data_IF_671157580752
#
_entry.id   IF_671157580752
#
_cell.length_a   1.000
_cell.length_b   1.000
_cell.length_c   1.000
_cell.angle_alpha   90.00
_cell.angle_beta   90.00
_cell.angle_gamma   90.00
#
_symmetry.space_group_name_H-M   'P 1'
#
loop_
_entity.id
_entity.type
_entity.pdbx_description
1 polymer ?
#
# COMPACT_ATOMS: atom_id res chain seq x y z
N UNK A 1 -21.79 55.22 64.94
CA UNK A 1 -21.37 53.78 63.82
C UNK A 1 -22.19 53.85 62.76
N UNK A 2 -21.38 54.12 61.39
CA UNK A 2 -22.49 53.44 60.04
C UNK A 2 -21.23 52.96 59.48
N UNK A 3 -21.59 51.44 59.40
CA UNK A 3 -20.78 50.54 58.40
C UNK A 3 -21.38 50.50 56.89
N UNK A 4 -20.89 50.82 55.88
CA UNK A 4 -20.67 50.84 54.59
C UNK A 4 -20.42 49.61 54.31
N UNK A 5 -21.33 48.57 53.99
CA UNK A 5 -21.05 47.26 53.23
C UNK A 5 -20.72 47.84 51.68
N UNK A 6 -19.59 47.02 51.18
CA UNK A 6 -18.94 47.34 49.98
C UNK A 6 -18.48 45.98 49.96
N UNK A 7 -19.54 45.63 48.29
CA UNK A 7 -19.41 44.22 47.84
C UNK A 7 -18.82 44.51 46.50
N UNK A 8 -17.39 43.39 46.79
CA UNK A 8 -16.23 43.72 45.96
C UNK A 8 -17.04 42.44 45.09
N UNK A 9 -17.25 42.61 43.55
CA UNK A 9 -17.35 41.48 42.70
C UNK A 9 -15.90 41.65 41.89
N UNK A 10 -15.27 40.25 42.49
CA UNK A 10 -14.46 39.67 41.40
C UNK A 10 -14.92 39.27 40.05
N UNK A 11 -14.35 40.09 39.12
CA UNK A 11 -14.33 39.28 37.68
C UNK A 11 -13.27 38.27 37.33
N UNK A 12 -13.51 36.86 37.55
CA UNK A 12 -12.43 36.30 36.78
C UNK A 12 -12.63 36.10 35.12
N UNK A 13 -11.49 36.54 34.88
CA UNK A 13 -11.18 37.16 33.28
C UNK A 13 -10.59 35.41 32.84
N UNK A 14 -11.15 34.71 32.26
CA UNK A 14 -10.65 33.77 31.71
C UNK A 14 -9.34 33.88 30.67
N UNK A 15 -8.05 33.50 30.71
CA UNK A 15 -7.75 33.94 29.61
C UNK A 15 -6.97 32.91 28.88
N UNK A 16 -8.00 32.86 27.26
CA UNK A 16 -8.04 31.76 26.49
C UNK A 16 -6.80 32.01 26.43
N UNK A 17 -5.55 31.65 26.04
CA UNK A 17 -4.28 31.46 26.29
C UNK A 17 -4.64 30.39 24.87
N UNK A 18 -3.75 30.86 23.66
CA UNK A 18 -3.85 30.28 22.52
C UNK A 18 -2.98 29.20 22.57
N UNK A 19 -3.36 27.74 22.80
CA UNK A 19 -2.39 27.35 22.58
C UNK A 19 -1.57 26.96 20.95
N UNK A 20 -0.52 27.43 20.66
CA UNK A 20 0.17 27.22 19.70
C UNK A 20 0.67 26.02 19.68
N UNK A 21 -0.01 25.08 18.52
CA UNK A 21 0.19 23.83 18.43
C UNK A 21 1.69 23.99 17.63
N UNK A 22 2.91 23.83 18.19
CA UNK A 22 4.04 23.54 17.21
C UNK A 22 3.79 22.38 16.09
N UNK A 23 3.93 22.64 14.91
CA UNK A 23 3.59 21.54 13.98
C UNK A 23 5.27 20.80 14.39
N UNK A 24 4.50 19.18 14.47
CA UNK A 24 5.49 17.86 15.02
C UNK A 24 6.40 17.58 13.75
N UNK A 25 7.39 16.76 13.84
CA UNK A 25 7.54 16.10 12.65
C UNK A 25 8.31 15.12 13.37
N UNK A 26 7.48 13.88 12.57
CA UNK A 26 7.79 12.03 13.11
C UNK A 26 8.84 12.01 11.63
N UNK A 27 9.52 10.84 12.14
CA UNK A 27 10.69 10.69 10.92
C UNK A 27 10.55 8.54 10.86
N UNK A 28 9.99 8.33 9.91
CA UNK A 28 9.71 7.17 9.42
C UNK A 28 11.67 6.44 9.12
N UNK A 29 11.83 5.12 9.05
CA UNK A 29 12.97 4.34 8.92
C UNK A 29 12.62 2.80 8.78
N UNK A 30 13.14 1.99 7.70
CA UNK A 30 12.88 0.97 7.57
C UNK A 30 13.64 0.29 9.24
N UNK A 31 14.20 0.81 9.48
CA UNK A 31 15.47 -0.12 11.10
C UNK A 31 14.59 0.90 12.07
N UNK A 32 13.51 1.61 12.09
CA UNK A 32 12.68 2.32 13.19
C UNK A 32 11.92 0.76 14.00
N UNK A 33 11.20 1.29 14.65
CA UNK A 33 10.19 0.37 15.41
C UNK A 33 9.07 1.56 15.71
N UNK A 34 7.62 0.88 15.43
CA UNK A 34 6.47 1.51 15.57
C UNK A 34 6.13 1.96 16.86
N UNK A 35 6.80 1.54 18.64
CA UNK A 35 6.64 1.53 19.71
C UNK A 35 7.58 2.63 20.37
N UNK A 36 8.22 3.19 18.89
CA UNK A 36 9.06 4.70 19.36
C UNK A 36 8.04 5.72 19.29
N UNK A 37 8.96 6.93 20.01
CA UNK A 37 8.06 8.15 19.98
C UNK A 37 8.08 9.02 18.34
N UNK A 38 8.68 8.88 17.12
CA UNK A 38 8.55 9.18 16.03
C UNK A 38 9.61 10.22 15.62
N UNK A 39 10.76 10.68 16.77
CA UNK A 39 12.01 11.82 16.81
C UNK A 39 13.23 10.95 15.68
N UNK A 40 13.74 12.21 14.88
CA UNK A 40 15.00 12.11 14.16
C UNK A 40 15.64 10.68 14.54
N UNK A 41 16.05 10.52 15.86
CA UNK A 41 16.75 9.67 16.49
C UNK A 41 16.12 8.19 17.28
N UNK A 42 14.61 8.45 17.14
CA UNK A 42 14.25 7.00 17.51
C UNK A 42 12.83 6.67 16.10
N UNK A 43 13.11 6.46 15.03
CA UNK A 43 11.66 6.72 14.14
C UNK A 43 11.49 5.47 14.04
N UNK A 44 9.89 5.80 13.84
CA UNK A 44 8.88 4.45 13.42
C UNK A 44 9.40 3.98 12.35
N UNK A 45 9.05 2.86 12.24
CA UNK A 45 9.33 1.87 11.43
C UNK A 45 8.45 1.93 10.19
N UNK A 46 6.90 2.14 10.06
CA UNK A 46 5.99 2.21 9.32
C UNK A 46 5.85 3.43 8.81
N UNK A 47 5.26 3.57 7.67
CA UNK A 47 4.22 5.08 7.45
C UNK A 47 2.87 5.45 7.88
N UNK A 48 2.68 3.61 8.43
CA UNK A 48 1.19 4.28 8.83
C UNK A 48 1.51 4.45 10.72
N UNK A 49 2.37 4.05 11.23
CA UNK A 49 2.34 4.43 12.57
C UNK A 49 2.22 5.83 12.60
N UNK A 50 3.26 6.42 11.80
CA UNK A 50 3.63 8.01 11.90
C UNK A 50 2.12 8.55 11.50
N UNK A 51 1.55 7.95 10.89
CA UNK A 51 -0.24 8.82 10.05
C UNK A 51 -1.09 7.96 10.95
N UNK A 52 -1.01 7.52 11.72
CA UNK A 52 -1.91 7.18 13.39
C UNK A 52 -1.88 8.03 14.52
N UNK A 53 -0.50 8.96 14.37
CA UNK A 53 -0.69 10.04 15.53
C UNK A 53 -0.53 11.19 15.29
N UNK A 54 -0.15 11.73 13.61
CA UNK A 54 0.00 13.20 12.87
C UNK A 54 -1.44 14.00 12.96
N UNK A 55 -1.23 15.02 13.17
CA UNK A 55 -2.13 16.06 13.37
C UNK A 55 -2.42 17.23 12.29
N UNK A 56 -3.14 18.10 11.88
CA UNK A 56 -2.99 18.49 11.16
C UNK A 56 -1.68 19.90 11.38
N UNK A 57 -1.06 20.29 10.65
CA UNK A 57 0.30 20.95 10.48
C UNK A 57 1.55 19.99 10.55
N UNK A 58 1.13 18.63 10.89
CA UNK A 58 2.39 17.77 11.03
C UNK A 58 3.10 17.42 9.75
N UNK A 59 4.52 16.99 10.03
CA UNK A 59 5.22 16.90 8.77
C UNK A 59 5.39 15.23 9.29
N UNK A 60 5.56 14.01 8.35
CA UNK A 60 6.02 12.69 8.21
C UNK A 60 7.51 12.83 7.25
N UNK A 61 8.36 12.33 8.03
CA UNK A 61 9.81 12.59 7.07
C UNK A 61 10.22 10.93 6.86
N UNK A 62 10.10 10.84 5.85
CA UNK A 62 10.09 8.96 5.66
C UNK A 62 12.13 9.12 4.93
N UNK A 63 12.35 7.96 5.78
CA UNK A 63 14.20 7.93 5.29
C UNK A 63 13.86 7.14 4.25
N UNK A 64 14.85 6.86 3.51
CA UNK A 64 15.10 6.23 2.21
C UNK A 64 15.01 4.40 2.48
N UNK A 65 14.12 3.51 1.25
CA UNK A 65 13.93 2.11 1.71
C UNK A 65 12.80 2.13 1.06
N UNK A 66 12.29 0.46 1.10
CA UNK A 66 11.07 0.59 0.44
C UNK A 66 10.26 -0.50 1.44
N UNK A 67 8.98 0.17 1.86
CA UNK A 67 8.02 0.40 2.17
C UNK A 67 6.86 -0.26 1.87
N UNK A 68 6.29 -1.44 2.56
CA UNK A 68 5.79 -2.70 1.89
C UNK A 68 4.47 -3.05 2.87
N UNK A 69 3.96 -1.40 2.15
CA UNK A 69 2.73 -1.43 3.05
C UNK A 69 1.83 -0.32 2.58
N UNK A 70 0.27 -0.63 3.03
CA UNK A 70 -0.65 0.22 2.38
C UNK A 70 -0.82 0.95 3.49
N UNK A 71 -0.51 2.68 3.34
CA UNK A 71 -1.17 3.74 3.84
C UNK A 71 -2.59 4.11 3.92
N UNK A 72 -3.12 4.69 5.13
CA UNK A 72 -4.85 4.40 5.30
C UNK A 72 -4.59 5.64 6.15
N UNK A 73 -4.85 6.78 5.59
CA UNK A 73 -4.32 7.92 6.90
C UNK A 73 -5.47 8.18 7.26
N UNK A 74 -5.83 7.86 8.67
CA UNK A 74 -6.70 8.11 9.59
C UNK A 74 -7.66 9.63 9.58
N UNK A 75 -6.58 10.60 9.43
CA UNK A 75 -7.58 11.84 9.50
C UNK A 75 -6.60 12.79 8.67
N UNK A 76 -7.37 13.75 7.69
CA UNK A 76 -6.64 15.11 6.82
C UNK A 76 -5.85 15.98 7.75
N UNK A 77 -5.35 17.33 6.74
CA UNK A 77 -5.57 18.24 7.72
C UNK A 77 -6.18 19.05 7.16
N UNK A 78 -6.10 20.77 7.68
CA UNK A 78 -6.89 21.73 7.36
C UNK A 78 -6.28 22.84 6.32
N UNK A 79 -6.77 23.66 5.65
CA UNK A 79 -6.70 24.38 5.01
C UNK A 79 -5.07 25.09 4.51
N UNK A 80 -4.94 25.41 5.86
CA UNK A 80 -3.40 26.03 6.17
C UNK A 80 -2.69 25.17 6.91
N UNK A 81 -2.69 24.18 7.76
CA UNK A 81 -2.49 23.63 8.16
C UNK A 81 -2.13 21.81 7.80
N UNK A 82 -2.12 21.41 6.42
CA UNK A 82 -2.19 20.35 5.65
C UNK A 82 -1.03 18.91 6.39
N UNK A 83 -1.32 17.64 6.79
CA UNK A 83 -0.91 16.42 6.78
C UNK A 83 0.35 16.65 5.62
N UNK A 84 1.38 16.60 6.09
CA UNK A 84 2.78 16.36 5.12
C UNK A 84 3.72 15.15 5.07
N UNK A 85 3.19 14.18 4.19
CA UNK A 85 3.80 13.07 4.02
C UNK A 85 5.02 13.56 2.72
N UNK A 86 6.37 13.16 3.11
CA UNK A 86 7.25 13.25 2.23
C UNK A 86 8.82 12.43 2.70
N UNK A 87 9.21 12.11 1.48
CA UNK A 87 10.74 11.19 1.60
C UNK A 87 11.82 12.17 2.22
N UNK A 88 12.83 12.01 2.53
CA UNK A 88 13.79 12.57 3.25
C UNK A 88 14.57 13.49 2.30
N UNK A 89 14.78 14.47 2.31
CA UNK A 89 15.56 15.20 1.00
C UNK A 89 17.31 14.32 0.71
N UNK A 90 17.04 13.94 -1.06
CA UNK A 90 18.26 13.32 -1.83
C UNK A 90 17.76 11.62 -1.43
N UNK A 91 16.81 11.32 -0.87
CA UNK A 91 16.66 10.18 -0.85
C UNK A 91 15.36 9.33 -1.29
N UNK A 92 15.64 7.77 -1.88
CA UNK A 92 14.60 7.42 -2.74
C UNK A 92 13.91 6.64 -1.57
N UNK A 93 12.56 6.85 -1.42
CA UNK A 93 11.68 6.06 -0.92
C UNK A 93 10.32 5.51 -1.82
N UNK A 94 10.53 3.83 -1.91
CA UNK A 94 9.50 3.33 -2.12
C UNK A 94 8.33 2.58 -1.57
N UNK A 95 7.33 3.22 -1.62
CA UNK A 95 6.47 2.63 -1.06
C UNK A 95 5.66 1.31 -2.20
N UNK A 96 5.78 0.13 -1.48
CA UNK A 96 4.80 -0.66 -2.91
C UNK A 96 3.52 -1.85 -2.51
N UNK A 97 2.89 -2.23 -3.30
CA UNK A 97 1.97 -3.00 -3.01
C UNK A 97 2.63 -4.59 -2.94
N UNK A 98 3.50 -4.44 -3.79
CA UNK A 98 3.86 -6.20 -3.36
C UNK A 98 4.79 -6.58 -2.34
N UNK A 99 5.28 -8.02 -2.26
CA UNK A 99 5.90 -8.49 -1.70
C UNK A 99 7.20 -9.33 -2.86
N UNK A 100 8.36 -9.73 -1.85
CA UNK A 100 9.08 -10.30 -2.32
C UNK A 100 8.70 -11.62 -2.21
N UNK A 101 8.76 -12.46 -2.81
CA UNK A 101 8.55 -13.68 -2.82
C UNK A 101 9.35 -14.70 -2.78
N UNK A 102 9.95 -15.92 -2.10
CA UNK A 102 10.56 -16.62 -2.32
C UNK A 102 9.98 -18.13 -1.95
N UNK A 103 10.77 -19.14 -2.27
CA UNK A 103 10.32 -20.66 -1.79
C UNK A 103 9.24 -21.44 -2.98
N UNK A 104 9.92 -21.04 -4.30
CA UNK A 104 9.28 -21.44 -5.56
C UNK A 104 10.10 -22.98 -5.66
N UNK A 105 8.42 -23.59 -5.82
CA UNK A 105 8.63 -25.46 -5.85
C UNK A 105 9.10 -25.47 -7.26
N UNK A 106 10.10 -25.86 -7.85
CA UNK A 106 9.94 -26.37 -9.45
C UNK A 106 8.69 -27.01 -9.93
N UNK A 107 8.77 -27.20 -10.97
CA UNK A 107 7.46 -28.00 -11.43
C UNK A 107 8.53 -28.87 -12.15
N UNK A 108 7.94 -28.72 -14.15
CA UNK A 108 8.78 -29.12 -14.75
C UNK A 108 9.49 -28.20 -16.26
N UNK A 109 10.19 -28.21 -16.92
CA UNK A 109 11.20 -27.50 -17.40
C UNK A 109 11.69 -25.85 -16.76
N UNK A 110 11.05 -25.09 -17.45
CA UNK A 110 11.35 -23.52 -16.40
C UNK A 110 9.89 -22.90 -15.93
N UNK A 111 8.90 -23.95 -15.32
CA UNK A 111 7.51 -23.85 -15.02
C UNK A 111 8.03 -23.70 -13.25
N UNK A 112 7.48 -23.02 -12.12
CA UNK A 112 7.89 -22.96 -10.91
C UNK A 112 6.50 -22.72 -10.12
N UNK A 113 6.15 -23.37 -8.98
CA UNK A 113 4.98 -22.79 -8.67
C UNK A 113 5.21 -22.63 -7.13
N UNK A 114 4.01 -21.41 -6.74
CA UNK A 114 4.01 -20.97 -5.19
C UNK A 114 2.99 -21.34 -4.96
N UNK A 115 2.19 -21.80 -3.33
CA UNK A 115 1.50 -21.96 -2.82
C UNK A 115 1.40 -21.41 -1.50
N UNK A 116 0.32 -20.50 -1.35
CA UNK A 116 0.12 -19.39 -0.58
C UNK A 116 -1.26 -19.66 0.20
N UNK A 117 -1.35 -19.57 1.86
CA UNK A 117 -2.52 -20.20 2.37
C UNK A 117 -3.23 -18.98 2.21
N UNK A 118 -4.56 -19.08 2.45
CA UNK A 118 -6.04 -18.39 2.24
C UNK A 118 -5.45 -16.91 3.07
N UNK A 119 -4.87 -17.12 4.12
CA UNK A 119 -4.42 -16.03 5.57
C UNK A 119 -3.64 -14.97 4.74
N UNK A 120 -2.98 -15.38 3.61
CA UNK A 120 -1.49 -14.52 3.06
C UNK A 120 -1.79 -13.25 2.71
N UNK A 121 -2.71 -12.96 1.94
CA UNK A 121 -3.51 -12.08 1.44
C UNK A 121 -4.85 -11.03 2.23
N UNK A 122 -5.10 -11.66 3.51
CA UNK A 122 -6.03 -11.20 3.98
C UNK A 122 -8.00 -10.89 3.36
N UNK A 123 -8.42 -9.80 3.61
CA UNK A 123 -9.30 -9.71 3.07
C UNK A 123 -9.33 -9.38 1.27
N UNK A 124 -8.70 -9.08 0.71
CA UNK A 124 -8.23 -9.05 -0.62
C UNK A 124 -6.75 -9.51 -1.51
N UNK A 125 -7.46 -10.48 -2.02
CA UNK A 125 -6.58 -11.77 -3.26
C UNK A 125 -6.14 -10.94 -4.71
N UNK A 126 -5.33 -10.47 -4.80
CA UNK A 126 -4.77 -10.08 -6.33
C UNK A 126 -4.91 -11.22 -7.16
N UNK A 127 -5.06 -12.41 -6.88
CA UNK A 127 -4.86 -13.70 -7.49
C UNK A 127 -5.93 -14.29 -7.83
N UNK A 128 -7.04 -13.91 -7.19
CA UNK A 128 -8.52 -14.57 -7.10
C UNK A 128 -9.71 -13.30 -7.20
N UNK A 129 -8.86 -12.03 -7.39
CA UNK A 129 -9.91 -11.14 -7.90
C UNK A 129 -9.75 -10.88 -9.52
N UNK A 130 -11.09 -10.99 -9.87
CA UNK A 130 -11.19 -11.26 -11.60
C UNK A 130 -11.44 -9.60 -11.59
N UNK A 131 -11.45 -8.89 -12.99
CA UNK A 131 -11.34 -7.75 -13.47
C UNK A 131 -12.66 -7.85 -14.13
N UNK A 132 -13.66 -7.25 -13.77
CA UNK A 132 -15.54 -7.47 -14.45
C UNK A 132 -15.49 -6.29 -14.35
N UNK A 133 -16.27 -5.09 -14.80
CA UNK A 133 -16.94 -4.38 -15.01
C UNK A 133 -17.71 -3.01 -15.54
N UNK A 134 -18.59 -2.48 -15.87
CA UNK A 134 -19.03 -1.48 -16.87
C UNK A 134 -18.15 -0.97 -17.93
N UNK A 135 -18.29 -1.28 -18.68
CA UNK A 135 -17.60 -0.85 -19.95
C UNK A 135 -16.07 -1.43 -19.75
N UNK A 136 -15.71 -2.56 -19.30
CA UNK A 136 -14.82 -3.70 -19.50
C UNK A 136 -14.93 -5.08 -20.04
N UNK A 137 -14.59 -4.61 -21.62
CA UNK A 137 -14.83 -5.65 -22.47
C UNK A 137 -13.30 -6.34 -22.60
N UNK A 138 -13.29 -7.99 -21.94
CA UNK A 138 -12.91 -9.10 -21.61
C UNK A 138 -12.35 -9.21 -22.78
N UNK A 139 -11.07 -9.84 -23.52
CA UNK A 139 -10.32 -10.23 -24.67
C UNK A 139 -11.24 -11.74 -24.67
N UNK A 140 -11.35 -12.17 -26.02
CA UNK A 140 -11.75 -13.63 -25.92
C UNK A 140 -10.68 -14.51 -25.79
N UNK A 141 -10.98 -15.14 -24.86
CA UNK A 141 -9.98 -16.56 -24.69
C UNK A 141 -9.94 -17.46 -25.88
N UNK A 142 -8.76 -18.10 -26.53
CA UNK A 142 -8.37 -19.26 -27.77
C UNK A 142 -9.30 -20.20 -27.26
N UNK A 143 -10.45 -20.19 -25.74
CA UNK A 143 -11.14 -21.38 -26.31
C UNK A 143 -12.50 -20.65 -26.41
N UNK A 144 -13.13 -19.78 -26.81
CA UNK A 144 -13.49 -18.69 -27.30
C UNK A 144 -14.99 -18.24 -26.16
N UNK A 145 -14.73 -18.13 -25.25
CA UNK A 145 -14.60 -17.61 -24.15
C UNK A 145 -14.37 -16.62 -23.49
N UNK A 146 -14.98 -15.50 -22.75
CA UNK A 146 -14.63 -14.22 -21.96
C UNK A 146 -13.10 -14.77 -21.12
N UNK A 147 -12.26 -14.18 -21.23
CA UNK A 147 -10.57 -14.46 -20.58
C UNK A 147 -10.83 -13.74 -19.37
N UNK A 148 -10.19 -14.24 -18.14
CA UNK A 148 -10.04 -13.61 -16.85
C UNK A 148 -8.79 -12.98 -16.72
N UNK A 149 -9.47 -11.63 -16.29
CA UNK A 149 -8.27 -10.66 -15.92
C UNK A 149 -8.40 -10.48 -14.72
N UNK A 150 -7.22 -10.94 -13.84
CA UNK A 150 -6.83 -10.95 -12.28
C UNK A 150 -6.39 -9.39 -12.24
N UNK A 151 -6.61 -8.61 -11.01
CA UNK A 151 -5.66 -7.63 -10.66
C UNK A 151 -4.42 -7.75 -10.14
N UNK A 152 -3.99 -9.27 -10.01
CA UNK A 152 -2.46 -9.42 -9.40
C UNK A 152 -1.73 -9.60 -10.42
N UNK A 153 0.00 -9.25 -10.09
CA UNK A 153 1.06 -9.49 -10.85
C UNK A 153 2.10 -9.98 -10.17
N UNK A 154 2.90 -10.29 -11.20
CA UNK A 154 4.37 -11.14 -11.06
C UNK A 154 5.15 -10.45 -11.55
N UNK A 155 6.16 -9.91 -10.63
CA UNK A 155 7.82 -9.22 -11.26
C UNK A 155 8.99 -9.89 -11.07
N UNK A 156 9.95 -9.69 -11.88
CA UNK A 156 10.86 -10.45 -11.67
C UNK A 156 12.18 -9.48 -12.11
N UNK A 157 13.20 -8.74 -11.45
CA UNK A 157 14.17 -8.05 -11.59
C UNK A 157 13.51 -6.56 -11.94
N UNK A 158 12.40 -6.36 -10.92
CA UNK A 158 11.32 -4.86 -11.22
C UNK A 158 10.67 -5.30 -12.70
N UNK A 159 10.50 -6.15 -13.54
CA UNK A 159 10.17 -6.75 -14.79
C UNK A 159 8.41 -6.62 -14.76
N UNK A 160 7.55 -6.88 -15.34
CA UNK A 160 6.38 -7.38 -15.00
C UNK A 160 6.42 -8.99 -15.81
N UNK A 161 5.71 -9.62 -15.69
CA UNK A 161 5.37 -10.76 -16.03
C UNK A 161 3.71 -10.63 -16.65
N UNK A 162 3.35 -11.31 -18.14
CA UNK A 162 2.01 -11.10 -18.46
C UNK A 162 1.55 -12.60 -17.72
N UNK A 163 0.26 -12.24 -17.54
CA UNK A 163 -1.27 -13.04 -17.60
C UNK A 163 -0.85 -14.15 -18.42
N UNK A 164 -0.67 -15.74 -18.51
CA UNK A 164 -1.24 -16.55 -19.10
C UNK A 164 -3.29 -16.55 -19.18
N UNK A 165 -3.34 -17.27 -20.51
CA UNK A 165 -4.74 -17.70 -20.35
C UNK A 165 -5.32 -18.85 -19.66
N UNK A 166 -4.39 -19.79 -19.71
CA UNK A 166 -4.37 -21.33 -19.18
C UNK A 166 -2.95 -21.62 -18.30
N UNK A 167 -3.27 -22.49 -17.55
CA UNK A 167 -1.95 -23.04 -17.08
C UNK A 167 -1.50 -24.15 -18.01
N UNK A 168 -1.82 -24.74 -19.04
CA UNK A 168 -1.31 -25.41 -20.10
C UNK A 168 -0.97 -24.24 -20.75
N UNK A 169 -0.68 -23.41 -21.13
CA UNK A 169 0.35 -22.52 -21.93
C UNK A 169 1.16 -22.25 -21.52
N UNK A 170 1.86 -22.26 -19.59
CA UNK A 170 3.16 -21.95 -19.21
C UNK A 170 4.12 -23.72 -19.56
N UNK A 171 3.28 -24.47 -19.72
CA UNK A 171 4.23 -25.99 -20.27
C UNK A 171 4.22 -25.68 -21.56
N UNK A 172 3.62 -25.19 -22.35
CA UNK A 172 3.56 -24.97 -24.32
C UNK A 172 4.38 -23.99 -24.07
N UNK A 173 4.77 -23.99 -25.59
CA UNK A 173 5.52 -22.93 -26.42
C UNK A 173 4.85 -21.55 -25.78
N UNK A 174 5.34 -21.33 -24.93
CA UNK A 174 4.90 -19.87 -24.14
C UNK A 174 6.18 -18.67 -24.71
N UNK A 175 5.60 -17.09 -25.36
CA UNK A 175 6.10 -16.78 -25.57
C UNK A 175 6.40 -15.95 -24.36
N UNK A 176 8.23 -15.68 -23.52
CA UNK A 176 8.56 -14.86 -22.53
C UNK A 176 8.16 -15.32 -21.76
N UNK A 177 8.06 -14.76 -20.42
CA UNK A 177 7.87 -15.35 -19.40
C UNK A 177 6.64 -15.17 -18.77
N UNK A 178 5.89 -16.04 -18.34
CA UNK A 178 3.92 -15.74 -18.06
C UNK A 178 3.74 -16.52 -16.88
N UNK A 179 2.53 -15.87 -16.02
CA UNK A 179 2.19 -16.56 -14.76
C UNK A 179 0.65 -16.55 -15.13
N UNK A 180 0.20 -17.65 -14.21
CA UNK A 180 -0.81 -18.14 -14.25
C UNK A 180 -1.26 -18.55 -12.90
N UNK A 181 -2.75 -17.96 -12.24
CA UNK A 181 -3.09 -18.59 -10.43
C UNK A 181 -4.58 -19.36 -10.71
N UNK A 182 -4.64 -19.74 -9.72
CA UNK A 182 -6.05 -20.51 -9.15
C UNK A 182 -5.94 -20.19 -7.95
N UNK A 183 -7.34 -19.99 -7.16
CA UNK A 183 -7.33 -19.86 -5.71
C UNK A 183 -8.53 -20.93 -5.37
N UNK A 184 -8.41 -21.59 -4.06
CA UNK A 184 -9.51 -22.72 -4.11
C UNK A 184 -9.21 -22.74 -2.30
N UNK A 185 -10.21 -23.49 -1.45
CA UNK A 185 -10.13 -23.55 0.18
C UNK A 185 -8.83 -23.53 0.98
N UNK A 186 -7.80 -24.50 0.11
CA UNK A 186 -6.65 -24.49 0.20
C UNK A 186 -5.69 -23.32 0.26
N UNK A 187 -5.73 -22.46 -0.88
CA UNK A 187 -5.13 -21.23 -0.96
C UNK A 187 -4.78 -20.67 -2.02
N UNK A 188 -3.98 -19.90 -2.50
CA UNK A 188 -3.93 -19.17 -3.89
C UNK A 188 -2.60 -19.85 -4.31
N UNK A 189 -2.79 -20.81 -5.44
CA UNK A 189 -1.53 -21.36 -6.50
C UNK A 189 -1.27 -20.32 -7.42
N UNK A 190 0.12 -20.01 -7.71
CA UNK A 190 0.52 -19.17 -8.81
C UNK A 190 1.84 -19.72 -9.15
N UNK A 191 1.85 -19.90 -10.93
CA UNK A 191 2.52 -20.80 -11.44
C UNK A 191 2.98 -19.36 -12.37
N UNK A 192 4.39 -19.91 -12.88
CA UNK A 192 5.07 -19.05 -13.48
C UNK A 192 6.37 -19.47 -14.18
N UNK A 193 6.00 -19.34 -15.78
CA UNK A 193 7.17 -19.80 -16.29
C UNK A 193 8.36 -18.91 -16.48
N UNK A 194 9.65 -18.82 -15.31
CA UNK A 194 10.63 -18.26 -15.60
C UNK A 194 11.34 -18.11 -16.79
N UNK A 195 11.46 -18.89 -17.71
CA UNK A 195 12.66 -19.59 -18.58
C UNK A 195 13.47 -20.03 -17.57
N UNK A 196 15.06 -19.98 -18.31
CA UNK A 196 16.50 -20.87 -17.49
C UNK A 196 16.34 -19.71 -16.44
N UNK A 197 15.85 -18.99 -16.09
CA UNK A 197 16.12 -18.03 -14.57
C UNK A 197 15.37 -18.45 -13.27
N UNK A 198 15.80 -19.02 -12.42
CA UNK A 198 15.58 -19.35 -10.95
C UNK A 198 15.20 -18.43 -10.39
N UNK A 199 13.81 -18.33 -10.26
CA UNK A 199 12.83 -17.67 -9.25
C UNK A 199 13.43 -17.55 -7.68
N UNK A 200 14.03 -18.77 -7.06
CA UNK A 200 14.94 -18.08 -6.00
C UNK A 200 16.22 -17.67 -5.50
N UNK A 201 16.66 -17.43 -6.87
CA UNK A 201 18.14 -16.63 -6.82
C UNK A 201 17.43 -15.13 -7.21
N UNK A 202 16.24 -15.33 -8.43
CA UNK A 202 16.45 -13.79 -8.35
C UNK A 202 15.24 -12.84 -7.82
N UNK A 203 15.79 -11.75 -7.85
CA UNK A 203 14.36 -10.63 -7.14
C UNK A 203 12.71 -10.94 -7.84
N UNK A 204 11.85 -11.92 -7.10
CA UNK A 204 10.89 -12.31 -7.33
C UNK A 204 9.63 -11.98 -6.62
N UNK A 205 8.85 -10.93 -7.02
CA UNK A 205 7.62 -9.92 -6.34
C UNK A 205 6.30 -10.50 -6.71
N UNK A 206 5.41 -10.22 -5.77
CA UNK A 206 4.22 -10.55 -6.32
C UNK A 206 2.90 -9.63 -5.60
N UNK A 207 2.28 -9.14 -6.21
CA UNK A 207 1.04 -7.87 -5.82
C UNK A 207 0.50 -8.52 -4.40
N UNK A 208 0.23 -7.79 -3.21
CA UNK A 208 -0.47 -8.25 -2.46
C UNK A 208 -1.54 -7.65 -2.02
N UNK A 209 -1.16 -5.76 -2.24
CA UNK A 209 -2.30 -4.51 -1.32
C UNK A 209 -2.73 -4.52 -2.62
N UNK A 210 -4.08 -4.03 -2.78
CA UNK A 210 -4.99 -3.28 -3.48
C UNK A 210 -4.67 -2.16 -3.39
N UNK A 211 -3.83 -1.16 -3.02
CA UNK A 211 -3.82 0.21 -2.78
C UNK A 211 -2.40 0.57 -1.80
N UNK A 212 -1.28 1.35 -2.25
CA UNK A 212 -0.49 2.17 -1.33
C UNK A 212 -0.53 3.27 -0.67
N UNK A 213 -1.58 4.34 -0.90
CA UNK A 213 -1.43 5.03 0.02
C UNK A 213 -3.13 5.77 -0.64
N UNK A 214 -4.32 5.32 0.24
CA UNK A 214 -5.67 5.41 0.06
C UNK A 214 -5.94 6.07 1.45
N UNK A 215 -6.59 6.66 1.81
CA UNK A 215 -7.61 6.69 2.90
C UNK A 215 -9.13 5.92 2.82
N UNK A 216 -9.38 4.84 3.96
CA UNK A 216 -10.46 4.19 3.58
C UNK A 216 -11.96 4.91 3.72
N UNK A 217 -11.98 6.39 4.82
CA UNK A 217 -12.90 7.22 4.48
C UNK A 217 -12.41 8.56 3.78
N UNK A 218 -13.65 8.96 3.54
CA UNK A 218 -13.75 10.29 2.17
C UNK A 218 -13.66 11.21 3.41
N UNK A 219 -13.69 12.65 2.87
CA UNK A 219 -13.30 13.98 3.61
C UNK A 219 -11.76 13.91 4.51
N UNK A 220 -10.95 13.16 4.13
CA UNK A 220 -9.79 13.26 4.95
C UNK A 220 -8.73 14.33 4.22
N UNK A 221 -9.03 15.60 4.15
CA UNK A 221 -8.67 16.27 3.05
C UNK A 221 -7.45 16.89 3.96
N UNK A 222 -6.57 17.88 2.79
CA UNK A 222 -5.29 18.63 2.73
C UNK A 222 -4.00 17.63 3.31
N UNK A 223 -3.94 16.98 2.73
CA UNK A 223 -3.06 15.89 2.51
C UNK A 223 -2.05 16.18 1.72
N UNK A 224 -0.47 16.15 2.17
CA UNK A 224 0.41 16.56 0.54
C UNK A 224 0.91 15.26 1.16
N UNK A 225 1.46 14.93 -0.45
CA UNK A 225 2.18 13.39 -0.50
C UNK A 225 3.65 13.73 -1.39
N UNK A 226 4.66 14.08 -1.36
CA UNK A 226 5.59 14.71 -1.93
C UNK A 226 7.10 13.50 -1.86
N UNK A 227 7.53 13.18 -3.29
CA UNK A 227 8.50 12.48 -3.02
C UNK A 227 9.07 11.17 -2.94
N UNK A 228 7.44 10.47 -2.89
CA UNK A 228 7.88 9.09 -2.88
C UNK A 228 7.61 8.70 -4.70
N UNK A 229 8.60 7.21 -4.63
CA UNK A 229 8.37 6.68 -5.77
C UNK A 229 6.96 5.56 -5.15
N UNK A 230 5.78 5.63 -5.64
CA UNK A 230 4.38 4.72 -5.66
C UNK A 230 4.03 3.64 -6.43
N UNK A 231 4.24 1.86 -6.09
CA UNK A 231 4.78 1.56 -7.32
C UNK A 231 3.40 -0.09 -6.94
N UNK A 232 3.40 -0.68 -7.94
CA UNK A 232 2.71 -2.34 -8.24
C UNK A 232 1.60 -2.44 -6.79
N UNK A 233 0.63 -1.84 -7.13
CA UNK A 233 -0.68 -1.88 -6.61
C UNK A 233 -1.55 -1.80 -7.44
N UNK A 234 -1.93 -3.58 -6.76
CA UNK A 234 -3.18 -4.07 -7.91
C UNK A 234 -4.89 -3.21 -7.38
N UNK A 235 -4.67 -2.12 -8.15
CA UNK A 235 -6.14 -1.57 -8.20
C UNK A 235 -6.87 -2.12 -9.52
N UNK A 236 -7.85 -1.98 -9.08
CA UNK A 236 -9.33 -2.56 -10.08
C UNK A 236 -9.32 -1.67 -11.30
N UNK A 237 -10.39 -2.36 -12.09
CA UNK A 237 -11.14 -1.38 -13.24
C UNK A 237 -11.68 -0.61 -12.41
N UNK A 238 -11.86 1.09 -12.81
CA UNK A 238 -12.25 2.13 -12.41
C UNK A 238 -13.18 2.68 -13.27
N UNK A 239 -14.47 2.17 -13.75
CA UNK A 239 -15.71 3.28 -14.01
C UNK A 239 -16.05 3.81 -13.25
N UNK A 240 -16.57 5.34 -13.85
CA UNK A 240 -17.70 6.11 -13.38
C UNK A 240 -18.38 5.79 -12.46
N UNK A 241 -19.25 4.43 -12.98
CA UNK A 241 -19.96 3.84 -11.76
C UNK A 241 -19.59 2.98 -10.82
N UNK A 242 -18.50 2.79 -10.52
CA UNK A 242 -17.66 2.28 -9.52
C UNK A 242 -17.13 3.39 -8.59
N UNK A 243 -16.53 2.89 -7.33
CA UNK A 243 -15.61 3.46 -6.02
C UNK A 243 -14.15 3.52 -7.26
N UNK A 244 -13.69 4.44 -7.53
CA UNK A 244 -12.44 5.41 -8.41
C UNK A 244 -11.28 5.28 -7.31
#
# INVERSE_FOLDING_TARGET
MKFKNIIIIFFLIAIFQPFLSLANEFYVSTKGNDENDGTKNNPFRTIQAAANVAYPGDIITVFGGIYRERIDPPRGGEENNPIVYQAASGQQVTITGAEELKGWKHQIGDVWMRHLPNNYFGSFNPFANVIRSDWFFPLESQQGVDRKHLTGMVYINNQVIEQAETLEELYGKCWGMRWFAKSDNSGTYIWVNFKESNPNKEFVEINKRRTVFYPSKTGINYITVNGFHLTQAANPWSPPTREQ
#
